data_IF_444888856653
#
_entry.id   IF_444888856653
#
_cell.length_a   1.000
_cell.length_b   1.000
_cell.length_c   1.000
_cell.angle_alpha   90.00
_cell.angle_beta   90.00
_cell.angle_gamma   90.00
#
_symmetry.space_group_name_H-M   'P 1'
#
loop_
_entity.id
_entity.type
_entity.pdbx_description
1 polymer ?
#
# COMPACT_ATOMS: atom_id res chain seq x y z
N UNK A 1 -30.14 20.07 51.53
CA UNK A 1 -28.97 19.28 51.69
C UNK A 1 -28.73 18.37 50.75
N UNK A 2 -29.74 16.91 51.55
CA UNK A 2 -29.87 15.84 50.80
C UNK A 2 -30.05 15.55 49.24
N UNK A 3 -31.12 16.89 48.69
CA UNK A 3 -31.89 16.92 47.73
C UNK A 3 -30.35 16.77 46.52
N UNK A 4 -29.73 17.54 47.15
CA UNK A 4 -28.44 18.26 46.09
C UNK A 4 -27.64 17.29 46.16
N UNK A 5 -27.32 16.77 47.17
CA UNK A 5 -26.22 15.28 47.21
C UNK A 5 -26.80 14.33 46.17
N UNK A 6 -28.01 13.92 46.31
CA UNK A 6 -28.75 12.86 45.15
C UNK A 6 -28.66 13.36 43.41
N UNK A 7 -28.63 14.60 43.46
CA UNK A 7 -28.53 14.94 42.31
C UNK A 7 -26.97 15.13 41.53
N UNK A 8 -26.20 14.92 42.57
CA UNK A 8 -24.42 14.75 42.07
C UNK A 8 -24.45 13.67 41.96
N UNK A 9 -24.89 12.36 42.78
CA UNK A 9 -24.36 11.23 42.25
C UNK A 9 -25.13 10.33 41.54
N UNK A 10 -26.20 11.31 41.12
CA UNK A 10 -27.05 10.98 39.93
C UNK A 10 -26.47 11.11 38.64
N UNK A 11 -25.82 12.51 38.43
CA UNK A 11 -24.64 13.03 37.61
C UNK A 11 -23.16 11.96 36.82
N UNK A 12 -22.83 11.95 38.87
CA UNK A 12 -21.49 11.18 38.34
C UNK A 12 -21.61 9.65 37.97
N UNK A 13 -23.24 8.69 38.22
CA UNK A 13 -23.16 7.78 37.66
C UNK A 13 -23.78 7.63 35.96
N UNK A 14 -23.98 8.58 35.57
CA UNK A 14 -24.67 9.18 34.03
C UNK A 14 -23.18 9.06 33.37
N UNK A 15 -21.85 9.93 34.29
CA UNK A 15 -21.20 10.13 33.40
C UNK A 15 -20.15 8.82 33.31
N UNK A 16 -20.62 7.32 34.02
CA UNK A 16 -19.37 6.92 34.08
C UNK A 16 -20.00 5.78 33.17
N UNK A 17 -20.84 5.94 32.32
CA UNK A 17 -21.75 5.09 31.54
C UNK A 17 -21.08 4.94 29.78
N UNK A 18 -20.24 5.29 29.57
CA UNK A 18 -20.15 5.64 28.22
C UNK A 18 -18.70 5.36 27.91
N UNK A 19 -18.34 4.10 28.16
CA UNK A 19 -16.87 3.53 27.09
C UNK A 19 -16.88 2.35 26.90
N UNK A 20 -18.08 2.07 26.26
CA UNK A 20 -18.74 0.77 25.42
C UNK A 20 -17.27 1.08 23.97
N UNK A 21 -15.80 0.27 24.01
CA UNK A 21 -15.63 -0.08 22.98
C UNK A 21 -16.50 -1.08 22.09
N UNK A 22 -16.59 -0.53 20.77
CA UNK A 22 -17.25 -1.39 19.99
C UNK A 22 -15.54 -1.80 19.26
N UNK A 23 -15.36 -3.06 19.62
CA UNK A 23 -14.50 -3.91 18.77
C UNK A 23 -15.40 -4.12 17.72
N UNK A 24 -15.25 -3.34 16.44
CA UNK A 24 -16.03 -3.59 15.02
C UNK A 24 -15.73 -5.19 14.79
N UNK A 25 -16.24 -6.03 15.06
CA UNK A 25 -16.20 -7.21 14.78
C UNK A 25 -16.79 -7.42 13.45
N UNK A 26 -15.74 -7.58 12.78
CA UNK A 26 -16.30 -7.96 10.77
C UNK A 26 -16.14 -9.42 10.97
N UNK A 27 -17.67 -9.23 11.12
CA UNK A 27 -18.47 -10.80 11.68
C UNK A 27 -18.19 -11.09 9.84
N UNK A 28 -17.61 -12.79 9.41
CA UNK A 28 -17.99 -13.47 8.31
C UNK A 28 -19.30 -13.66 8.39
N UNK A 29 -19.71 -14.73 6.99
CA UNK A 29 -20.88 -14.98 6.66
C UNK A 29 -21.00 -16.66 7.87
N UNK A 30 -22.45 -16.24 8.86
CA UNK A 30 -22.59 -17.23 9.21
C UNK A 30 -22.26 -19.03 9.01
N UNK A 31 -21.65 -19.66 9.74
CA UNK A 31 -20.95 -20.95 9.67
C UNK A 31 -19.40 -21.00 8.76
N UNK A 32 -19.13 -19.77 8.56
CA UNK A 32 -17.64 -19.86 7.90
C UNK A 32 -17.07 -19.27 8.78
N UNK A 33 -15.58 -19.34 8.61
CA UNK A 33 -14.58 -19.41 8.93
C UNK A 33 -14.07 -17.69 9.12
N UNK A 34 -13.92 -16.82 10.39
CA UNK A 34 -13.22 -15.01 10.00
C UNK A 34 -12.33 -14.71 10.01
N UNK A 35 -11.48 -15.26 10.14
CA UNK A 35 -9.97 -15.52 9.97
C UNK A 35 -9.28 -15.85 9.19
N UNK A 36 -8.23 -15.61 8.66
CA UNK A 36 -6.78 -16.79 7.92
C UNK A 36 -6.19 -16.41 8.44
N UNK A 37 -4.77 -16.72 8.93
CA UNK A 37 -3.77 -16.61 10.04
C UNK A 37 -4.20 -15.32 10.77
N UNK A 38 -3.27 -14.03 10.74
CA UNK A 38 -3.87 -12.98 11.42
C UNK A 38 -4.40 -12.26 10.44
N UNK A 39 -5.48 -12.10 9.74
CA UNK A 39 -6.20 -11.21 9.15
C UNK A 39 -7.51 -11.73 9.29
N UNK A 40 -8.14 -10.76 9.71
CA UNK A 40 -9.74 -10.97 9.84
C UNK A 40 -10.26 -10.99 8.33
N UNK A 41 -11.73 -12.28 8.04
CA UNK A 41 -11.76 -12.06 6.93
C UNK A 41 -13.64 -11.57 7.10
N UNK A 42 -13.90 -10.89 7.03
CA UNK A 42 -15.65 -10.19 7.43
C UNK A 42 -16.27 -10.28 5.84
N UNK A 43 -17.66 -10.67 6.21
CA UNK A 43 -18.50 -10.23 4.60
C UNK A 43 -18.57 -9.35 4.45
N UNK A 44 -18.33 -9.11 3.15
CA UNK A 44 -18.61 -9.84 1.54
C UNK A 44 -17.36 -10.70 1.73
N UNK A 45 -16.26 -10.60 2.18
CA UNK A 45 -15.13 -11.37 2.09
C UNK A 45 -15.57 -12.97 2.55
N UNK A 46 -15.06 -13.86 1.51
CA UNK A 46 -15.11 -15.39 2.71
C UNK A 46 -14.08 -16.66 2.35
N UNK A 47 -13.67 -17.50 3.28
CA UNK A 47 -13.01 -18.39 3.15
C UNK A 47 -14.26 -19.98 2.91
N UNK A 48 -13.44 -20.49 1.50
CA UNK A 48 -13.94 -21.23 0.97
C UNK A 48 -16.03 -21.02 0.81
N UNK A 49 -16.34 -22.56 0.11
CA UNK A 49 -17.36 -22.19 -0.65
C UNK A 49 -19.01 -21.81 -0.16
N UNK A 50 -19.22 -21.14 -0.88
CA UNK A 50 -20.43 -20.23 -0.01
C UNK A 50 -20.28 -19.11 0.94
N UNK A 51 -19.24 -18.87 1.21
CA UNK A 51 -18.91 -17.88 2.35
C UNK A 51 -18.55 -16.63 1.82
N UNK A 52 -18.22 -16.61 0.72
CA UNK A 52 -17.88 -14.73 -0.27
C UNK A 52 -19.59 -14.38 -1.02
N UNK A 53 -19.75 -13.21 -1.22
CA UNK A 53 -20.84 -12.30 -1.77
C UNK A 53 -20.86 -13.01 -3.04
N UNK A 54 -19.62 -13.06 -3.82
CA UNK A 54 -19.50 -14.18 -5.27
C UNK A 54 -17.69 -14.32 -5.19
N UNK A 55 -17.67 -14.82 -6.50
CA UNK A 55 -16.36 -15.12 -6.57
C UNK A 55 -14.91 -13.61 -6.52
N UNK A 56 -15.40 -12.73 -7.07
CA UNK A 56 -14.44 -11.73 -6.35
C UNK A 56 -13.80 -11.29 -5.23
N UNK A 57 -14.83 -11.69 -4.17
CA UNK A 57 -14.72 -11.51 -2.79
C UNK A 57 -14.22 -12.93 -1.84
N UNK A 58 -13.65 -14.05 -2.75
CA UNK A 58 -13.65 -15.37 -2.32
C UNK A 58 -12.07 -15.36 -1.67
N UNK A 59 -11.43 -15.87 -0.67
CA UNK A 59 -10.34 -16.10 0.27
C UNK A 59 -10.47 -17.34 -0.26
N UNK A 60 -8.58 -17.46 -0.68
CA UNK A 60 -8.14 -19.01 -0.29
C UNK A 60 -7.21 -18.24 0.47
N UNK A 61 -7.45 -19.29 1.81
CA UNK A 61 -6.47 -19.40 3.00
C UNK A 61 -5.40 -20.80 2.82
N UNK A 62 -4.21 -20.38 2.61
CA UNK A 62 -2.90 -21.44 2.28
C UNK A 62 -2.09 -21.08 3.62
N UNK A 63 -2.25 -22.11 4.42
CA UNK A 63 -1.02 -22.28 5.39
C UNK A 63 -1.02 -20.79 6.30
N UNK A 64 -2.36 -20.62 6.63
CA UNK A 64 -2.20 -19.13 7.38
C UNK A 64 -2.45 -17.73 6.49
N UNK A 65 -1.77 -17.70 4.98
CA UNK A 65 -2.15 -16.36 4.65
C UNK A 65 -3.53 -16.47 3.48
N UNK A 66 -3.81 -14.96 3.44
CA UNK A 66 -4.82 -15.27 2.83
C UNK A 66 -4.23 -14.67 1.39
N UNK A 67 -5.63 -15.18 0.40
CA UNK A 67 -5.12 -15.08 -1.26
C UNK A 67 -6.55 -14.57 -1.66
N UNK A 68 -6.48 -13.60 -2.39
CA UNK A 68 -7.72 -12.76 -3.47
C UNK A 68 -7.67 -14.07 -4.85
N UNK A 69 -8.56 -14.93 -4.72
CA UNK A 69 -8.19 -16.37 -5.45
C UNK A 69 -8.56 -15.85 -6.83
N UNK A 70 -9.37 -14.61 -6.96
CA UNK A 70 -10.19 -14.13 -8.48
C UNK A 70 -8.79 -13.45 -9.53
N UNK A 71 -8.09 -12.53 -8.28
CA UNK A 71 -7.27 -11.51 -8.79
C UNK A 71 -5.59 -12.05 -8.77
N UNK A 72 -5.37 -13.03 -9.36
CA UNK A 72 -3.65 -13.52 -9.31
C UNK A 72 -3.43 -14.18 -8.16
N UNK A 73 -4.22 -14.76 -7.50
CA UNK A 73 -3.95 -15.22 -5.69
C UNK A 73 -2.74 -14.11 -5.37
N UNK A 74 -3.38 -12.28 -4.87
CA UNK A 74 -2.78 -11.43 -4.83
C UNK A 74 -3.04 -11.42 -3.04
N UNK A 75 -2.08 -11.77 -2.33
CA UNK A 75 -1.93 -11.49 -0.84
C UNK A 75 -2.83 -10.30 -0.46
N UNK A 76 -3.51 -10.98 0.56
CA UNK A 76 -4.41 -10.31 1.56
C UNK A 76 -3.61 -9.71 2.89
N UNK A 77 -3.57 -8.58 2.96
CA UNK A 77 -2.58 -8.11 4.36
C UNK A 77 -3.42 -7.72 5.27
N UNK A 78 -4.67 -7.17 4.66
CA UNK A 78 -6.20 -6.46 5.87
C UNK A 78 -7.56 -6.38 5.27
N UNK A 79 -8.56 -6.69 5.57
CA UNK A 79 -9.66 -5.94 5.41
C UNK A 79 -10.05 -4.85 6.10
N UNK A 80 -10.81 -3.72 5.83
CA UNK A 80 -11.52 -2.39 6.72
C UNK A 80 -13.07 -2.42 5.79
N UNK A 81 -13.80 -2.70 6.62
CA UNK A 81 -15.31 -2.44 5.68
C UNK A 81 -15.23 -0.93 5.89
N UNK A 82 -15.38 -0.39 7.29
CA UNK A 82 -15.40 1.34 6.88
C UNK A 82 -14.90 1.62 6.51
N UNK A 83 -13.80 1.77 5.90
CA UNK A 83 -12.90 2.38 4.97
C UNK A 83 -13.42 1.88 3.61
N UNK A 84 -14.10 0.58 3.25
CA UNK A 84 -14.22 0.14 1.98
C UNK A 84 -13.03 -0.41 1.13
N UNK A 85 -12.08 -0.95 2.07
CA UNK A 85 -10.68 -1.24 1.60
C UNK A 85 -10.42 -2.43 1.77
N UNK A 86 -9.91 -3.19 1.00
CA UNK A 86 -9.17 -4.14 0.85
C UNK A 86 -7.09 -4.32 0.67
N UNK A 87 -6.76 -4.28 1.75
CA UNK A 87 -4.91 -4.13 1.65
C UNK A 87 -4.43 -5.30 0.78
N UNK A 88 -3.46 -5.22 -0.03
CA UNK A 88 -2.64 -6.43 -0.47
C UNK A 88 -1.50 -6.11 -0.82
N UNK A 89 -0.57 -7.09 -0.31
CA UNK A 89 0.96 -7.74 -0.74
C UNK A 89 1.12 -7.03 -2.24
N UNK A 90 1.91 -6.36 -3.05
CA UNK A 90 2.56 -6.53 -4.16
C UNK A 90 3.69 -6.77 -4.03
N UNK A 91 4.36 -7.27 -5.08
CA UNK A 91 5.70 -8.15 -5.84
C UNK A 91 6.27 -6.96 -5.74
N UNK A 92 7.33 -6.76 -4.43
CA UNK A 92 8.60 -5.81 -4.68
C UNK A 92 9.54 -6.11 -5.65
N UNK A 93 9.83 -5.41 -6.46
CA UNK A 93 11.23 -5.66 -7.62
C UNK A 93 12.19 -4.82 -7.05
N UNK A 94 13.38 -5.58 -7.11
CA UNK A 94 14.73 -5.02 -7.22
C UNK A 94 15.26 -4.37 -8.16
N UNK A 95 15.12 -5.09 -9.39
CA UNK A 95 15.59 -4.24 -10.94
C UNK A 95 14.53 -3.36 -11.65
N UNK A 96 13.81 -2.70 -11.84
CA UNK A 96 12.93 -2.25 -12.83
C UNK A 96 13.41 -2.07 -14.27
N UNK A 97 14.01 -2.70 -14.38
CA UNK A 97 14.61 -2.68 -16.21
C UNK A 97 13.88 -2.59 -17.34
N UNK A 98 12.65 -3.51 -16.82
CA UNK A 98 11.60 -3.52 -17.90
C UNK A 98 10.26 -2.75 -17.28
N UNK A 99 9.55 -2.61 -17.74
CA UNK A 99 8.24 -2.57 -17.99
C UNK A 99 7.40 -3.40 -16.95
N UNK A 100 6.33 -3.30 -16.34
CA UNK A 100 6.15 -4.35 -15.19
C UNK A 100 4.46 -3.60 -14.91
N UNK A 101 4.10 -4.45 -15.74
CA UNK A 101 2.23 -4.42 -15.60
C UNK A 101 1.93 -4.66 -13.80
N UNK A 102 0.86 -3.71 -13.50
CA UNK A 102 -0.18 -4.34 -12.16
C UNK A 102 -0.74 -6.07 -12.67
N UNK A 103 -1.84 -5.87 -11.86
CA UNK A 103 -2.68 -7.24 -11.88
C UNK A 103 -3.59 -5.74 -12.51
N UNK A 104 -4.48 -6.47 -13.60
CA UNK A 104 -5.77 -5.92 -14.13
C UNK A 104 -6.50 -6.03 -13.43
N UNK A 105 -7.82 -4.85 -13.03
CA UNK A 105 -8.74 -4.87 -11.56
C UNK A 105 -10.02 -4.40 -12.84
N UNK A 106 -9.75 -3.99 -14.46
CA UNK A 106 -10.97 -3.46 -14.75
C UNK A 106 -12.03 -4.42 -15.07
N UNK A 107 -11.75 -5.82 -14.93
CA UNK A 107 -12.97 -6.77 -14.85
C UNK A 107 -14.04 -6.46 -13.56
N UNK A 108 -12.99 -6.61 -12.30
CA UNK A 108 -13.09 -7.12 -11.04
C UNK A 108 -13.73 -5.82 -10.39
N UNK A 109 -15.33 -5.69 -8.78
CA UNK A 109 -15.34 -4.34 -8.74
C UNK A 109 -14.35 -3.83 -7.79
N UNK A 110 -13.04 -4.13 -8.20
CA UNK A 110 -12.21 -3.17 -6.88
C UNK A 110 -11.28 -2.18 -8.17
N UNK A 111 -10.57 -0.91 -7.45
CA UNK A 111 -9.88 -0.31 -7.89
C UNK A 111 -8.14 0.29 -7.16
N UNK A 112 -7.48 0.58 -7.83
CA UNK A 112 -6.23 1.08 -6.98
C UNK A 112 -6.34 2.47 -6.34
N UNK A 113 -6.78 2.43 -4.98
CA UNK A 113 -6.86 3.94 -4.21
C UNK A 113 -5.94 4.94 -4.91
N UNK A 114 -6.28 5.67 -5.26
CA UNK A 114 -5.27 7.39 -5.27
C UNK A 114 -5.02 7.69 -4.46
N UNK A 115 -5.41 7.94 -2.84
CA UNK A 115 -5.14 9.01 -1.92
C UNK A 115 -3.94 7.89 -1.29
N UNK A 116 -4.44 6.48 -1.26
CA UNK A 116 -3.87 5.69 -0.29
C UNK A 116 -2.57 4.51 -0.80
N UNK A 117 -2.37 4.49 -2.32
CA UNK A 117 -1.40 4.05 -2.88
C UNK A 117 -0.16 4.89 -3.05
N UNK A 118 0.87 4.30 -2.89
CA UNK A 118 2.26 5.44 -3.00
C UNK A 118 3.11 4.72 -4.21
N UNK A 119 3.94 5.35 -5.06
CA UNK A 119 5.18 4.32 -5.62
C UNK A 119 5.85 5.71 -5.15
N UNK A 120 7.06 4.16 -4.37
CA UNK A 120 8.36 4.57 -3.73
C UNK A 120 9.13 3.94 -5.14
N UNK A 121 10.30 5.22 -5.19
CA UNK A 121 11.35 4.13 -5.82
C UNK A 121 12.61 4.62 -4.85
N UNK A 122 13.42 3.62 -4.25
CA UNK A 122 14.17 3.86 -3.48
C UNK A 122 15.86 4.14 -4.43
N UNK A 123 17.09 4.51 -4.13
CA UNK A 123 18.31 4.91 -5.15
C UNK A 123 18.17 5.71 -5.96
N UNK A 124 19.53 5.36 -6.51
CA UNK A 124 19.70 6.49 -7.47
C UNK A 124 19.02 6.50 -9.28
N UNK A 125 18.14 8.02 -9.93
CA UNK A 125 17.76 7.99 -10.56
C UNK A 125 15.92 8.06 -10.52
N UNK A 126 15.38 7.72 -11.85
CA UNK A 126 13.93 8.14 -11.95
C UNK A 126 13.22 6.68 -12.69
N UNK A 127 11.80 6.74 -11.71
CA UNK A 127 10.70 5.66 -11.67
C UNK A 127 9.64 6.74 -12.30
N UNK A 128 8.78 5.94 -13.25
CA UNK A 128 8.01 6.89 -13.74
C UNK A 128 6.43 5.26 -14.06
N UNK A 129 5.32 5.70 -13.23
CA UNK A 129 3.86 5.30 -13.81
C UNK A 129 3.63 5.76 -14.99
N UNK A 130 2.99 4.77 -15.75
CA UNK A 130 2.33 4.74 -17.16
C UNK A 130 1.25 4.21 -16.99
N UNK A 131 0.08 4.92 -16.92
CA UNK A 131 -1.26 4.26 -17.17
C UNK A 131 -1.87 4.01 -18.75
N UNK A 132 -2.71 3.07 -18.84
CA UNK A 132 -2.81 2.48 -19.98
C UNK A 132 -2.73 3.57 -21.29
N UNK A 133 -2.34 2.83 -22.27
CA UNK A 133 -1.33 3.36 -23.64
C UNK A 133 -0.36 3.82 -23.33
N UNK A 134 0.42 4.02 -22.27
CA UNK A 134 1.61 4.21 -21.81
C UNK A 134 1.86 6.24 -21.19
N UNK A 135 0.93 6.23 -21.44
CA UNK A 135 0.24 7.75 -21.02
C UNK A 135 1.09 8.04 -19.40
N UNK A 136 2.08 8.52 -19.56
CA UNK A 136 3.04 8.92 -17.84
C UNK A 136 2.16 9.59 -17.21
N UNK A 137 2.28 9.10 -15.62
CA UNK A 137 0.82 8.75 -15.03
C UNK A 137 1.21 10.10 -13.62
N UNK A 138 2.60 9.53 -13.59
CA UNK A 138 3.14 10.38 -12.41
C UNK A 138 4.99 10.08 -12.38
N UNK A 139 5.94 10.47 -11.47
CA UNK A 139 7.09 10.24 -11.52
C UNK A 139 7.56 10.60 -10.29
N UNK A 140 9.05 9.84 -10.42
CA UNK A 140 9.81 10.17 -9.15
C UNK A 140 11.17 10.42 -9.90
N UNK A 141 11.68 11.08 -8.90
CA UNK A 141 13.45 11.57 -9.33
C UNK A 141 14.45 11.68 -8.41
N UNK A 142 15.59 10.80 -8.36
CA UNK A 142 15.96 10.65 -6.65
C UNK A 142 17.89 11.17 -7.60
N UNK A 143 18.32 12.21 -6.87
CA UNK A 143 19.35 12.86 -7.28
C UNK A 143 20.70 11.75 -5.94
N UNK A 144 21.55 11.44 -6.68
CA UNK A 144 22.93 11.01 -5.48
C UNK A 144 23.96 12.03 -5.70
N UNK A 145 24.66 12.31 -4.54
CA UNK A 145 25.67 12.80 -4.33
C UNK A 145 26.60 12.44 -3.94
N UNK A 146 27.76 12.16 -4.76
CA UNK A 146 29.41 11.99 -4.24
C UNK A 146 30.03 12.25 -3.51
N UNK A 147 28.82 12.84 -2.73
CA UNK A 147 30.18 13.47 -1.49
C UNK A 147 30.22 12.24 -0.36
N UNK A 148 31.69 11.88 -0.15
CA UNK A 148 32.35 10.76 0.56
C UNK A 148 31.99 11.08 2.23
N UNK A 149 31.10 12.30 2.69
CA UNK A 149 31.14 12.52 3.86
C UNK A 149 29.98 11.99 4.82
N UNK A 150 30.25 10.71 5.34
CA UNK A 150 29.41 9.99 6.41
C UNK A 150 27.83 10.18 6.33
N UNK A 151 27.55 9.42 6.40
CA UNK A 151 25.87 9.07 6.45
C UNK A 151 25.12 9.90 7.51
N UNK A 152 24.88 11.19 7.01
CA UNK A 152 23.97 11.85 7.80
C UNK A 152 22.69 11.71 6.98
N UNK A 153 21.81 11.03 7.30
CA UNK A 153 20.67 11.01 7.21
C UNK A 153 19.98 12.11 7.10
N UNK A 154 19.97 12.73 5.89
CA UNK A 154 19.84 14.66 6.30
C UNK A 154 18.42 14.47 6.79
N UNK A 155 17.83 14.75 8.25
CA UNK A 155 17.29 14.96 8.88
C UNK A 155 16.53 16.46 8.68
N UNK A 156 15.62 16.16 7.18
CA UNK A 156 14.84 16.76 7.13
C UNK A 156 13.18 16.92 7.94
N UNK A 157 13.22 17.73 8.36
CA UNK A 157 12.27 18.13 9.02
C UNK A 157 10.84 17.30 9.15
N UNK A 158 10.41 17.25 10.08
CA UNK A 158 9.22 15.99 9.75
C UNK A 158 7.60 16.53 9.12
N UNK A 159 7.78 17.60 8.43
CA UNK A 159 6.73 18.33 7.81
C UNK A 159 6.16 18.22 6.71
N UNK A 160 7.43 18.29 5.11
CA UNK A 160 7.36 17.97 3.96
C UNK A 160 8.25 17.22 3.44
N UNK A 161 8.26 16.34 2.30
CA UNK A 161 8.59 15.48 1.28
C UNK A 161 10.31 14.89 1.45
N UNK A 162 10.06 13.71 1.58
CA UNK A 162 11.09 12.90 1.38
C UNK A 162 11.57 12.81 -0.24
N UNK A 163 12.24 13.62 -0.28
CA UNK A 163 12.28 13.90 -2.36
C UNK A 163 13.61 14.02 -1.98
N UNK A 164 14.47 13.31 -3.12
CA UNK A 164 15.88 13.59 -3.49
C UNK A 164 16.88 12.95 -2.97
N UNK A 165 16.98 12.40 -1.71
CA UNK A 165 18.46 11.71 -1.79
C UNK A 165 17.74 9.72 -0.97
N UNK A 166 18.77 9.24 -1.64
CA UNK A 166 18.00 7.45 -1.65
C UNK A 166 16.50 7.15 -1.66
N UNK A 167 15.98 7.88 -1.33
CA UNK A 167 14.39 7.72 -1.61
C UNK A 167 13.28 8.98 -2.60
N UNK A 168 12.39 8.37 -3.34
CA UNK A 168 11.44 9.16 -3.73
C UNK A 168 10.34 8.71 -3.49
N UNK A 169 8.81 9.46 -3.01
CA UNK A 169 7.69 8.79 -3.19
C UNK A 169 6.66 9.50 -3.80
N UNK A 170 5.67 8.92 -4.98
CA UNK A 170 4.79 9.95 -5.32
C UNK A 170 3.64 9.17 -4.93
N UNK A 171 2.28 9.88 -5.28
CA UNK A 171 0.86 9.14 -5.37
C UNK A 171 0.68 8.83 -6.63
N UNK A 172 -0.57 8.47 -6.75
CA UNK A 172 -1.25 7.60 -8.33
C UNK A 172 -1.79 9.44 -8.24
N UNK A 173 -2.11 9.57 -9.80
CA UNK A 173 -2.90 10.72 -9.75
C UNK A 173 -4.88 10.61 -9.89
N UNK A 174 -4.75 9.29 -10.26
CA UNK A 174 -6.51 9.13 -9.69
C UNK A 174 -6.92 7.30 -9.38
N UNK A 175 -7.93 6.84 -9.36
CA UNK A 175 -8.25 5.40 -8.85
C UNK A 175 -7.47 5.00 -10.60
N UNK A 176 -6.89 3.79 -10.41
CA UNK A 176 -6.80 2.77 -11.64
C UNK A 176 -7.14 1.49 -11.55
N UNK A 177 -7.50 1.13 -13.17
CA UNK A 177 -7.49 -0.15 -13.04
C UNK A 177 -6.58 -0.97 -13.64
N UNK A 178 -5.63 -0.57 -13.97
CA UNK A 178 -4.39 -1.02 -14.51
C UNK A 178 -2.78 0.42 -14.52
N UNK A 179 -1.85 -0.26 -14.23
CA UNK A 179 -0.62 0.66 -14.64
C UNK A 179 0.80 -0.23 -14.85
N UNK A 180 1.37 0.44 -15.74
CA UNK A 180 2.59 -0.51 -15.20
C UNK A 180 3.78 0.65 -14.98
N UNK A 181 4.85 0.04 -14.07
CA UNK A 181 6.17 0.94 -13.78
C UNK A 181 7.44 0.47 -14.21
N UNK A 182 8.45 1.84 -14.58
CA UNK A 182 9.51 0.97 -14.87
C UNK A 182 10.43 1.80 -14.26
N UNK A 183 11.69 1.85 -14.30
CA UNK A 183 13.10 3.34 -13.95
C UNK A 183 13.67 3.58 -15.96
N UNK A 184 14.05 4.64 -15.78
CA UNK A 184 14.80 5.15 -16.37
C UNK A 184 15.85 4.91 -16.08
N UNK A 185 16.95 3.87 -17.04
CA UNK A 185 18.61 4.10 -16.90
C UNK A 185 18.74 5.12 -17.39
N UNK A 186 19.90 5.66 -17.03
CA UNK A 186 20.71 6.84 -17.53
C UNK A 186 21.74 6.54 -18.25
N UNK A 187 21.43 7.10 -19.71
CA UNK A 187 22.27 7.23 -20.87
C UNK A 187 23.33 7.18 -20.30
N UNK A 188 25.28 6.71 -20.30
CA UNK A 188 26.36 7.22 -20.26
C UNK A 188 26.16 8.74 -21.04
N UNK A 189 26.35 9.83 -20.83
CA UNK A 189 26.70 10.62 -21.38
C UNK A 189 28.22 10.81 -21.84
N UNK A 190 28.72 10.53 -22.66
CA UNK A 190 30.10 10.49 -23.18
C UNK A 190 30.55 12.08 -23.37
N UNK A 191 31.09 12.80 -22.35
CA UNK A 191 31.82 14.15 -22.00
C UNK A 191 33.42 12.82 -22.70
N UNK A 192 34.30 14.04 -23.25
CA UNK A 192 34.95 13.82 -23.57
C UNK A 192 36.24 13.84 -22.49
N UNK A 193 36.76 13.06 -21.67
CA UNK A 193 37.77 12.82 -20.92
C UNK A 193 37.70 11.71 -19.71
N UNK A 194 38.62 11.11 -19.38
CA UNK A 194 38.89 9.97 -18.76
C UNK A 194 37.83 9.25 -17.52
N UNK A 195 37.39 8.01 -18.38
CA UNK A 195 36.17 7.41 -17.75
C UNK A 195 37.38 6.65 -16.28
N UNK A 196 36.33 7.07 -15.63
CA UNK A 196 36.39 5.90 -14.01
C UNK A 196 34.83 5.39 -14.45
N UNK A 197 35.92 4.15 -14.78
CA UNK A 197 34.37 3.07 -14.67
C UNK A 197 34.04 2.85 -13.14
N UNK A 198 32.89 3.85 -13.04
CA UNK A 198 32.14 2.98 -11.44
C UNK A 198 31.04 2.74 -12.38
N UNK A 199 31.65 1.35 -11.95
CA UNK A 199 30.49 0.22 -11.43
C UNK A 199 29.67 0.59 -10.71
N UNK A 200 28.48 1.65 -10.84
CA UNK A 200 27.90 1.66 -9.55
C UNK A 200 27.09 0.42 -9.80
N UNK A 201 27.18 -0.92 -8.81
CA UNK A 201 25.95 -1.71 -9.17
C UNK A 201 24.69 -1.02 -8.27
N UNK A 202 24.06 -0.66 -9.03
CA UNK A 202 22.53 0.06 -8.38
C UNK A 202 21.41 -0.77 -8.43
N UNK A 203 21.68 -1.51 -7.15
CA UNK A 203 20.47 -2.51 -6.72
C UNK A 203 19.48 -1.39 -6.05
N UNK A 204 17.96 -1.15 -6.88
CA UNK A 204 17.15 -0.38 -6.38
C UNK A 204 15.55 -1.20 -6.35
N UNK A 205 15.34 -0.90 -5.09
CA UNK A 205 13.94 -1.66 -4.93
C UNK A 205 12.63 -0.71 -5.08
N UNK A 206 11.99 -0.90 -5.95
CA UNK A 206 10.86 0.09 -6.47
C UNK A 206 9.85 -0.80 -5.41
N UNK A 207 9.85 0.04 -4.30
CA UNK A 207 9.14 -0.18 -2.89
C UNK A 207 7.89 -0.35 -2.90
N UNK A 208 6.79 -0.61 -3.76
CA UNK A 208 5.32 -0.82 -3.34
C UNK A 208 5.13 -1.71 -2.67
N UNK A 209 4.79 -1.78 -1.37
CA UNK A 209 5.04 -2.66 -0.30
C UNK A 209 3.69 -3.06 0.11
N UNK A 210 2.66 -2.27 -0.38
CA UNK A 210 1.35 -2.74 0.02
C UNK A 210 -0.06 -1.59 -1.06
N UNK A 211 -0.49 -2.48 -1.66
CA UNK A 211 -1.22 -1.49 -2.50
C UNK A 211 -2.98 -1.81 -1.38
N UNK A 212 -3.88 -0.47 -1.35
CA UNK A 212 -5.42 -0.71 -1.11
C UNK A 212 -5.84 -0.62 -2.53
N UNK A 213 -6.90 -2.03 -2.41
CA UNK A 213 -8.27 -1.60 -3.34
C UNK A 213 -9.40 -1.32 -2.88
N UNK A 214 -10.07 -0.34 -3.02
CA UNK A 214 -11.20 0.05 -3.22
C UNK A 214 -12.47 -1.13 -4.04
#
# INVERSE_FOLDING_TARGET
>A
MKLLQAYHILLATILSLTASSIAVLGFAKPGCNDTCGKVSIPYPFGIGPNCSVNKWYTIDCNSSTPYLSALNHLEVVGVDLESQIISVNMQKLSACSQATKSVNLASSPFLYSKSRNKFVVEGCGNGVILGDHGIVLSGCSITCSNHTTTSTAVTINANNTRFGINCCETTIPHYLNSYSHFRLQAGNHKENGRMEKTRVKVQCLCCVDKFVLL
#
